data_IF_877189284452
#
_entry.id   IF_877189284452
#
_cell.length_a   1.000
_cell.length_b   1.000
_cell.length_c   1.000
_cell.angle_alpha   90.00
_cell.angle_beta   90.00
_cell.angle_gamma   90.00
#
_symmetry.space_group_name_H-M   'P 1'
#
loop_
_entity.id
_entity.type
_entity.pdbx_description
1 polymer ?
#
# COMPACT_ATOMS: atom_id res chain seq x y z
N UNK A 1 -15.18 -1.07 -4.03
CA UNK A 1 -14.23 -0.98 -4.87
C UNK A 1 -14.93 -1.55 -6.06
N UNK A 2 -15.31 -0.88 -7.27
CA UNK A 2 -15.35 -1.95 -8.50
C UNK A 2 -14.41 -2.80 -9.07
N UNK A 3 -14.74 -3.68 -9.12
CA UNK A 3 -13.59 -4.39 -9.56
C UNK A 3 -13.33 -4.17 -11.51
N UNK A 4 -12.41 -3.70 -11.83
CA UNK A 4 -12.67 -3.65 -13.49
C UNK A 4 -13.00 -4.86 -14.36
N UNK A 5 -13.98 -4.38 -15.37
CA UNK A 5 -13.63 -5.00 -16.31
C UNK A 5 -12.43 -5.81 -17.32
N UNK A 6 -12.27 -6.65 -16.82
CA UNK A 6 -10.85 -7.44 -17.33
C UNK A 6 -10.96 -7.75 -18.27
N UNK A 7 -11.83 -7.84 -19.59
CA UNK A 7 -11.50 -8.13 -20.69
C UNK A 7 -11.40 -6.89 -22.03
N UNK A 8 -10.94 -5.51 -20.82
CA UNK A 8 -10.55 -4.15 -21.86
C UNK A 8 -9.36 -3.60 -21.36
N UNK A 9 -8.61 -4.33 -20.60
CA UNK A 9 -7.30 -4.08 -20.07
C UNK A 9 -6.08 -4.69 -20.98
N UNK A 10 -5.18 -3.49 -21.00
CA UNK A 10 -4.17 -3.95 -21.44
C UNK A 10 -2.98 -5.31 -20.58
N UNK A 11 -2.43 -5.85 -21.27
CA UNK A 11 -1.74 -7.45 -21.04
C UNK A 11 -0.57 -7.31 -20.60
N UNK A 12 0.65 -6.31 -21.08
CA UNK A 12 1.48 -5.77 -21.07
C UNK A 12 1.42 -4.02 -20.81
N UNK A 13 2.99 -4.24 -19.88
CA UNK A 13 3.45 -2.93 -19.12
C UNK A 13 4.36 -2.33 -19.31
N UNK A 14 4.51 -0.95 -20.65
CA UNK A 14 5.49 -0.73 -20.82
C UNK A 14 6.96 -0.48 -20.26
N UNK A 15 5.98 0.45 -19.19
CA UNK A 15 6.44 0.87 -18.06
C UNK A 15 6.89 0.33 -16.41
N UNK A 16 6.86 -0.95 -16.89
CA UNK A 16 6.77 -2.28 -15.45
C UNK A 16 7.43 -1.80 -14.44
N UNK A 17 8.48 -1.29 -14.63
CA UNK A 17 9.61 -0.85 -13.59
C UNK A 17 9.39 0.64 -12.82
N UNK A 18 8.61 1.46 -13.24
CA UNK A 18 7.95 2.62 -12.86
C UNK A 18 6.75 2.22 -12.60
N UNK A 19 6.14 1.38 -12.68
CA UNK A 19 4.73 1.66 -12.03
C UNK A 19 4.90 0.29 -10.90
N UNK A 20 5.88 -0.32 -10.91
CA UNK A 20 6.09 -1.05 -9.86
C UNK A 20 6.76 -0.52 -8.11
N UNK A 21 7.78 0.28 -8.77
CA UNK A 21 8.10 1.45 -7.90
C UNK A 21 6.74 2.28 -7.36
N UNK A 22 6.42 2.74 -7.87
CA UNK A 22 5.28 3.78 -7.36
C UNK A 22 3.74 2.39 -6.96
N UNK A 23 3.69 1.38 -7.26
CA UNK A 23 2.75 0.34 -6.63
C UNK A 23 3.48 0.08 -5.37
N UNK A 24 4.98 0.16 -4.82
CA UNK A 24 5.45 -0.25 -3.55
C UNK A 24 5.10 1.08 -2.99
N UNK A 25 5.42 2.18 -2.91
CA UNK A 25 5.31 3.39 -2.34
C UNK A 25 3.76 3.53 -2.05
N UNK A 26 2.89 3.45 -2.94
CA UNK A 26 1.65 3.08 -2.30
C UNK A 26 1.19 1.80 -1.21
N UNK A 27 1.87 0.87 -1.02
CA UNK A 27 1.80 -0.12 -0.18
C UNK A 27 2.11 -0.09 1.04
N UNK A 28 3.55 1.10 0.93
CA UNK A 28 4.07 1.16 2.06
C UNK A 28 3.57 2.56 2.92
N UNK A 29 2.86 3.23 1.94
CA UNK A 29 2.20 4.37 2.58
C UNK A 29 3.36 5.66 2.33
N UNK A 30 3.99 5.77 1.47
CA UNK A 30 5.07 6.52 1.06
C UNK A 30 4.43 7.45 0.31
N UNK A 31 3.36 6.77 -0.51
CA UNK A 31 3.02 7.72 -1.89
C UNK A 31 1.94 9.11 -1.30
N UNK A 32 2.11 10.10 -2.01
CA UNK A 32 0.77 11.10 -1.57
C UNK A 32 -0.56 10.67 -1.65
N UNK A 33 -1.34 10.90 -1.39
CA UNK A 33 -3.37 10.75 -1.80
C UNK A 33 -3.35 11.33 -3.44
N UNK A 34 -2.46 12.54 -4.03
CA UNK A 34 -3.24 12.68 -5.13
C UNK A 34 -2.12 11.56 -6.04
N UNK A 35 -0.76 11.30 -5.95
CA UNK A 35 -0.02 10.32 -6.55
C UNK A 35 -0.85 8.96 -6.47
N UNK A 36 -1.52 8.32 -5.35
CA UNK A 36 -2.31 7.34 -4.93
C UNK A 36 -3.53 7.49 -6.23
N UNK A 37 -4.20 8.48 -6.16
CA UNK A 37 -4.89 8.41 -6.81
C UNK A 37 -5.11 8.48 -8.30
N UNK A 38 -4.39 8.96 -8.96
CA UNK A 38 -3.62 9.45 -10.07
C UNK A 38 -3.40 7.84 -10.87
N UNK A 39 -2.56 6.88 -9.97
CA UNK A 39 -2.07 5.79 -10.06
C UNK A 39 -2.86 4.74 -10.21
N UNK A 40 -3.97 5.07 -9.31
CA UNK A 40 -5.30 4.25 -9.34
C UNK A 40 -6.28 4.30 -10.62
N UNK A 41 -6.74 5.81 -10.95
CA UNK A 41 -7.76 6.38 -11.92
C UNK A 41 -6.89 6.12 -13.37
N UNK A 42 -6.01 6.16 -13.42
CA UNK A 42 -5.38 6.27 -14.83
C UNK A 42 -4.27 5.05 -15.50
N UNK A 43 -4.31 4.16 -14.40
CA UNK A 43 -3.05 3.24 -14.46
C UNK A 43 -3.58 1.55 -14.64
N UNK A 44 -3.81 1.75 -12.85
CA UNK A 44 -4.42 0.55 -12.69
C UNK A 44 -5.48 -0.28 -12.98
N UNK A 45 -6.69 0.34 -13.25
CA UNK A 45 -7.90 0.14 -14.18
C UNK A 45 -7.82 -0.19 -15.77
N UNK A 46 -6.53 -0.04 -15.79
CA UNK A 46 -6.33 -0.14 -17.62
C UNK A 46 -5.16 -0.94 -17.81
N UNK A 47 -4.52 -1.47 -16.92
CA UNK A 47 -2.93 -2.29 -17.17
C UNK A 47 -3.20 -3.76 -16.36
N UNK A 48 -3.64 -4.71 -16.64
CA UNK A 48 -3.91 -6.07 -15.95
C UNK A 48 -2.89 -6.20 -15.10
N UNK A 49 -1.53 -6.52 -15.75
CA UNK A 49 -0.40 -7.11 -15.00
C UNK A 49 -0.21 -5.91 -13.48
N UNK A 50 -0.41 -4.46 -13.57
CA UNK A 50 -0.11 -3.64 -12.69
C UNK A 50 -1.65 -4.11 -11.59
N UNK A 51 -3.00 -4.11 -11.79
CA UNK A 51 -3.60 -4.42 -11.16
C UNK A 51 -3.78 -5.90 -10.48
N UNK A 52 -3.35 -6.95 -11.13
CA UNK A 52 -2.47 -8.24 -10.36
C UNK A 52 -1.80 -8.37 -9.07
N UNK A 53 -0.65 -7.44 -9.66
CA UNK A 53 0.65 -7.21 -9.13
C UNK A 53 -0.13 -6.44 -7.39
N UNK A 54 -0.55 -5.75 -7.62
CA UNK A 54 -1.22 -4.62 -6.67
C UNK A 54 -2.05 -5.67 -5.81
N UNK A 55 -3.23 -6.63 -6.21
CA UNK A 55 -3.72 -7.24 -5.51
C UNK A 55 -3.23 -8.84 -4.55
N UNK A 56 -1.68 -9.43 -5.21
CA UNK A 56 -1.06 -10.25 -4.91
C UNK A 56 -0.32 -9.44 -3.60
N UNK A 57 0.38 -8.08 -3.71
CA UNK A 57 1.29 -7.21 -2.69
C UNK A 57 0.38 -7.30 -1.55
N UNK A 58 -1.08 -6.39 -1.44
CA UNK A 58 -2.02 -6.59 -0.75
C UNK A 58 -2.26 -7.50 0.00
N UNK A 59 -2.38 -8.57 -0.91
CA UNK A 59 -2.91 -9.88 -0.10
C UNK A 59 -1.62 -10.48 0.82
N UNK A 60 -0.80 -10.63 0.17
CA UNK A 60 0.82 -11.14 0.84
C UNK A 60 0.71 -10.17 2.58
N UNK A 61 0.34 -8.43 2.51
CA UNK A 61 0.56 -7.80 3.27
C UNK A 61 0.10 -8.19 4.60
N UNK A 62 -1.48 -8.70 3.97
CA UNK A 62 -2.72 -8.49 4.64
C UNK A 62 -2.50 -9.95 5.34
N UNK A 63 -1.80 -10.92 5.17
CA UNK A 63 -1.48 -12.83 5.32
C UNK A 63 -0.35 -12.31 6.31
N UNK A 64 0.85 -11.31 6.19
CA UNK A 64 1.62 -10.67 7.02
C UNK A 64 1.14 -10.39 8.30
N UNK A 65 0.47 -9.44 8.23
CA UNK A 65 -0.36 -8.60 9.17
C UNK A 65 -0.84 -9.61 9.86
N UNK A 66 -1.73 -10.89 9.68
CA UNK A 66 -2.32 -11.93 10.45
C UNK A 66 -1.69 -13.22 11.11
N UNK A 67 -0.68 -13.46 10.55
CA UNK A 67 0.17 -14.52 11.12
C UNK A 67 1.36 -13.94 11.32
N UNK A 68 2.15 -13.07 11.08
CA UNK A 68 3.30 -12.19 12.04
C UNK A 68 3.21 -11.13 12.50
N UNK A 69 2.19 -10.86 13.63
CA UNK A 69 1.73 -9.98 14.29
C UNK A 69 1.97 -10.50 15.45
N UNK A 70 2.68 -9.75 16.17
CA UNK A 70 2.82 -10.02 17.74
C UNK A 70 1.70 -8.62 18.55
N UNK A 71 1.18 -8.77 19.79
CA UNK A 71 1.22 -7.54 20.37
C UNK A 71 2.52 -7.07 21.07
N UNK A 72 2.58 -6.26 20.74
CA UNK A 72 3.98 -5.13 21.52
C UNK A 72 3.75 -5.17 23.16
N UNK A 73 4.75 -5.43 23.94
CA UNK A 73 4.57 -5.22 25.58
C UNK A 73 3.84 -3.80 26.36
N UNK A 74 3.46 -3.77 27.19
CA UNK A 74 2.89 -3.19 27.40
C UNK A 74 3.18 -1.62 28.26
N UNK A 75 4.30 -2.18 28.98
CA UNK A 75 5.68 -1.28 29.08
C UNK A 75 6.08 -0.39 28.27
N UNK A 76 6.31 -0.91 27.03
CA UNK A 76 6.99 -0.13 25.93
C UNK A 76 5.98 0.76 25.28
N UNK A 77 4.67 0.45 24.97
CA UNK A 77 3.53 1.16 24.69
C UNK A 77 3.54 2.34 25.77
N UNK A 78 3.29 2.63 26.76
CA UNK A 78 3.63 3.03 27.85
C UNK A 78 4.31 4.41 27.66
N UNK A 79 5.52 3.75 28.01
CA UNK A 79 6.98 4.49 27.64
C UNK A 79 6.74 5.44 26.38
N UNK A 80 6.13 4.89 25.59
CA UNK A 80 6.46 5.70 23.99
C UNK A 80 5.40 6.22 23.97
N UNK A 81 4.15 6.44 25.14
CA UNK A 81 3.14 7.15 24.67
C UNK A 81 3.59 8.57 25.84
N UNK A 82 3.93 8.36 27.00
CA UNK A 82 4.40 9.24 27.53
C UNK A 82 5.70 10.18 27.41
N UNK A 83 6.52 9.42 26.52
CA UNK A 83 7.27 10.13 25.35
C UNK A 83 6.88 11.37 24.48
N UNK A 84 6.26 10.67 23.89
CA UNK A 84 4.81 11.48 22.77
C UNK A 84 4.56 12.56 23.37
N UNK A 85 3.85 12.53 24.23
CA UNK A 85 3.19 13.23 25.42
C UNK A 85 4.08 14.67 25.77
N UNK A 86 5.12 14.22 26.30
CA UNK A 86 6.47 14.89 26.96
C UNK A 86 6.71 16.06 25.52
N UNK A 87 7.25 15.85 24.58
CA UNK A 87 7.55 16.53 23.16
C UNK A 87 6.69 17.36 22.29
N UNK A 88 5.30 16.87 22.38
CA UNK A 88 3.69 17.92 21.99
C UNK A 88 3.56 18.52 23.28
N UNK A 89 3.76 18.85 24.54
CA UNK A 89 3.42 19.63 25.57
C UNK A 89 4.55 21.28 25.58
N UNK A 90 5.41 21.07 23.97
CA UNK A 90 6.01 22.29 23.95
C UNK A 90 5.24 22.54 22.49
#
# INVERSE_FOLDING_TARGET
MSNPDQSQMRQDCPSQRECMEMLQMIVDGEASPDQKEQFFKHHLEECMPCFKNYHLEVAIRQLLKTKCASQAPQELVDSIKAKVSQNLAH
#
